data_IF_164144103789
#
_entry.id   IF_164144103789
#
_cell.length_a   1.000
_cell.length_b   1.000
_cell.length_c   1.000
_cell.angle_alpha   90.00
_cell.angle_beta   90.00
_cell.angle_gamma   90.00
#
_symmetry.space_group_name_H-M   'P 1'
#
loop_
_entity.id
_entity.type
_entity.pdbx_description
1 polymer ?
#
# COMPACT_ATOMS: atom_id res chain seq x y z
N UNK A 1 -24.78 29.70 -67.52
CA UNK A 1 -22.98 30.72 -68.03
C UNK A 1 -22.51 30.45 -66.93
N UNK A 2 -21.46 29.67 -66.73
CA UNK A 2 -20.75 29.44 -65.80
C UNK A 2 -19.71 29.73 -65.29
N UNK A 3 -19.00 29.26 -64.67
CA UNK A 3 -17.17 30.00 -64.03
C UNK A 3 -17.29 30.26 -62.55
N UNK A 4 -17.04 29.47 -61.15
CA UNK A 4 -16.06 28.96 -61.04
C UNK A 4 -14.68 29.62 -60.49
N UNK A 5 -14.34 29.50 -60.08
CA UNK A 5 -12.79 29.65 -59.70
C UNK A 5 -12.82 30.54 -58.14
N UNK A 6 -12.95 29.89 -57.03
CA UNK A 6 -11.51 28.83 -56.21
C UNK A 6 -11.00 29.31 -55.77
N UNK A 7 -11.02 29.64 -53.88
CA UNK A 7 -9.85 30.33 -53.29
C UNK A 7 -10.13 29.30 -52.09
N UNK A 8 -9.41 28.41 -52.17
CA UNK A 8 -8.90 28.37 -50.56
C UNK A 8 -9.58 27.61 -49.14
N UNK A 9 -9.99 26.87 -49.27
CA UNK A 9 -10.21 25.69 -47.81
C UNK A 9 -9.52 25.97 -46.77
N UNK A 10 -9.48 27.00 -46.03
CA UNK A 10 -8.50 27.03 -44.63
C UNK A 10 -9.76 26.35 -43.40
N UNK A 11 -9.11 24.78 -43.49
CA UNK A 11 -9.87 24.18 -42.30
C UNK A 11 -9.09 24.98 -40.80
N UNK A 12 -10.19 26.16 -40.28
CA UNK A 12 -9.48 25.93 -38.70
C UNK A 12 -10.43 24.74 -38.18
N UNK A 13 -9.82 23.53 -38.26
CA UNK A 13 -10.11 22.55 -37.13
C UNK A 13 -10.05 23.30 -35.64
N UNK A 14 -11.12 23.33 -35.14
CA UNK A 14 -10.94 24.09 -33.71
C UNK A 14 -10.78 22.40 -33.02
N UNK A 15 -9.96 21.79 -32.89
CA UNK A 15 -9.60 20.60 -31.56
C UNK A 15 -10.47 21.15 -30.29
N UNK A 16 -11.52 20.74 -30.07
CA UNK A 16 -11.75 20.11 -28.79
C UNK A 16 -10.93 19.47 -28.03
N UNK A 17 -9.91 20.15 -27.15
CA UNK A 17 -9.22 19.31 -26.14
C UNK A 17 -10.00 18.14 -26.07
N UNK A 18 -9.70 17.04 -26.46
CA UNK A 18 -10.22 15.41 -25.66
C UNK A 18 -9.82 15.40 -24.34
N UNK A 19 -10.48 15.67 -23.14
CA UNK A 19 -10.02 14.69 -22.22
C UNK A 19 -8.69 13.89 -22.55
N UNK A 20 -7.67 13.63 -21.26
CA UNK A 20 -6.74 12.62 -21.27
C UNK A 20 -7.44 11.81 -21.46
N UNK A 21 -7.67 10.32 -22.36
CA UNK A 21 -7.34 9.46 -22.42
C UNK A 21 -7.14 8.63 -21.73
N UNK A 22 -7.76 7.45 -20.61
CA UNK A 22 -7.28 6.80 -19.71
C UNK A 22 -6.31 6.14 -20.61
N UNK A 23 -5.24 6.24 -20.50
CA UNK A 23 -3.51 5.89 -20.74
C UNK A 23 -4.32 4.27 -19.93
N UNK A 24 -4.11 3.40 -20.92
CA UNK A 24 -4.63 1.21 -20.18
C UNK A 24 -3.11 1.44 -19.50
N UNK A 25 -3.54 0.53 -18.74
CA UNK A 25 -2.71 -0.08 -17.15
C UNK A 25 -1.11 -0.29 -18.40
N UNK A 26 0.56 0.44 -17.34
CA UNK A 26 1.25 0.21 -18.00
C UNK A 26 1.69 -1.48 -18.43
N UNK A 27 2.57 -2.06 -19.55
CA UNK A 27 2.84 -2.94 -19.69
C UNK A 27 3.37 -3.34 -18.01
N UNK A 28 4.09 -2.80 -17.25
CA UNK A 28 4.18 -3.45 -16.24
C UNK A 28 3.35 -3.58 -14.94
N UNK A 29 2.43 -3.09 -15.40
CA UNK A 29 1.13 -3.42 -14.59
C UNK A 29 0.31 -4.60 -15.04
N UNK A 30 0.04 -5.00 -16.25
CA UNK A 30 0.03 -5.75 -16.78
C UNK A 30 0.17 -7.15 -16.44
N UNK A 31 1.47 -6.87 -16.07
CA UNK A 31 2.72 -8.04 -15.87
C UNK A 31 2.28 -8.34 -14.33
N UNK A 32 1.96 -7.45 -13.45
CA UNK A 32 1.47 -7.63 -12.17
C UNK A 32 0.24 -8.36 -11.92
N UNK A 33 -0.75 -7.63 -13.09
CA UNK A 33 -1.92 -8.61 -12.80
C UNK A 33 -2.31 -9.78 -13.41
N UNK A 34 -0.94 -10.48 -13.89
CA UNK A 34 -1.08 -12.01 -14.52
C UNK A 34 -1.46 -12.65 -13.40
N UNK A 35 -1.19 -12.23 -12.40
CA UNK A 35 -1.04 -13.55 -11.06
C UNK A 35 -1.73 -14.05 -10.16
N UNK A 36 -3.41 -13.36 -10.27
CA UNK A 36 -4.52 -13.82 -10.26
C UNK A 36 -5.77 -14.58 -11.34
N UNK A 37 -5.39 -15.01 -12.27
CA UNK A 37 -6.05 -15.23 -13.12
C UNK A 37 -5.75 -17.02 -13.53
N UNK A 38 -4.72 -17.53 -13.47
CA UNK A 38 -4.17 -18.85 -13.98
C UNK A 38 -5.02 -20.38 -13.09
N UNK A 39 -6.20 -20.08 -11.98
CA UNK A 39 -6.55 -20.88 -11.84
C UNK A 39 -8.01 -21.61 -12.23
N UNK A 40 -8.29 -21.07 -13.85
CA UNK A 40 -9.71 -21.85 -14.30
C UNK A 40 -9.53 -21.54 -15.72
N UNK A 41 -8.66 -22.49 -16.16
CA UNK A 41 -8.65 -22.94 -17.68
C UNK A 41 -7.39 -24.30 -17.87
N UNK A 42 -7.96 -25.32 -16.75
CA UNK A 42 -7.27 -26.62 -17.02
C UNK A 42 -9.23 -27.66 -17.10
N UNK A 43 -10.17 -27.51 -17.44
CA UNK A 43 -11.09 -28.92 -17.89
C UNK A 43 -10.43 -29.52 -19.06
N UNK A 44 -9.22 -30.21 -19.00
CA UNK A 44 -9.29 -31.10 -20.01
C UNK A 44 -10.39 -32.33 -19.52
N UNK A 45 -10.82 -33.15 -20.13
CA UNK A 45 -11.92 -34.59 -19.57
C UNK A 45 -11.24 -35.15 -18.97
N UNK A 46 -11.89 -35.81 -18.17
CA UNK A 46 -11.42 -36.98 -17.20
C UNK A 46 -13.20 -37.26 -17.64
N UNK A 47 -13.47 -38.30 -18.05
CA UNK A 47 -14.58 -39.34 -18.01
C UNK A 47 -14.65 -39.90 -16.66
N UNK A 48 -15.58 -39.53 -15.72
CA UNK A 48 -15.73 -40.17 -14.13
C UNK A 48 -17.03 -40.58 -14.44
N UNK A 49 -16.58 -42.03 -14.83
CA UNK A 49 -17.98 -43.29 -14.62
C UNK A 49 -18.75 -42.87 -13.34
N UNK A 50 -20.27 -42.51 -14.22
CA UNK A 50 -21.38 -42.46 -13.29
C UNK A 50 -21.50 -43.49 -11.98
N UNK A 51 -21.33 -43.17 -10.67
CA UNK A 51 -21.44 -43.56 -9.46
C UNK A 51 -20.72 -43.19 -8.45
N UNK A 52 -19.87 -42.40 -8.49
CA UNK A 52 -18.90 -42.20 -6.92
C UNK A 52 -19.28 -40.32 -6.78
N UNK A 53 -20.98 -40.40 -5.65
CA UNK A 53 -20.84 -38.99 -5.14
C UNK A 53 -19.77 -38.27 -4.93
N UNK A 54 -19.49 -36.79 -4.66
CA UNK A 54 -18.22 -35.97 -4.11
C UNK A 54 -17.97 -36.62 -2.68
N UNK A 55 -17.30 -37.45 -2.39
CA UNK A 55 -16.32 -37.56 -0.96
C UNK A 55 -16.25 -35.58 -0.87
N UNK A 56 -16.35 -35.70 -0.08
CA UNK A 56 -15.92 -34.13 0.53
C UNK A 56 -14.36 -33.89 0.64
N UNK A 57 -13.90 -33.06 -0.37
CA UNK A 57 -12.32 -33.07 -0.59
C UNK A 57 -11.53 -33.20 0.69
N UNK A 58 -11.50 -34.18 1.49
CA UNK A 58 -10.34 -34.33 2.46
C UNK A 58 -8.91 -34.27 1.13
N UNK A 59 -8.59 -33.19 1.85
CA UNK A 59 -7.13 -33.58 0.95
C UNK A 59 -5.67 -34.96 1.32
N UNK A 60 -5.46 -35.21 0.65
CA UNK A 60 -4.63 -36.32 1.09
C UNK A 60 -3.28 -35.59 1.76
N UNK A 61 -2.43 -36.26 2.42
CA UNK A 61 -1.53 -36.02 3.42
C UNK A 61 -0.25 -34.98 2.43
N UNK A 62 0.22 -35.73 1.19
CA UNK A 62 0.95 -34.98 0.15
C UNK A 62 0.32 -33.60 -0.38
N UNK A 63 -1.23 -33.49 -0.49
CA UNK A 63 -1.80 -32.27 -1.04
C UNK A 63 -1.67 -31.14 0.51
N UNK A 64 -1.77 -31.58 1.70
CA UNK A 64 -1.93 -31.12 2.56
C UNK A 64 -0.36 -30.39 2.78
N UNK A 65 0.29 -31.06 2.57
CA UNK A 65 2.11 -30.57 2.88
C UNK A 65 2.54 -29.67 1.80
N UNK A 66 2.14 -29.10 0.67
CA UNK A 66 2.64 -28.99 -0.48
C UNK A 66 1.28 -27.50 -0.04
N UNK A 67 0.27 -27.69 0.00
CA UNK A 67 -0.66 -26.57 0.18
C UNK A 67 0.06 -25.72 2.25
N UNK A 68 0.83 -26.76 2.67
CA UNK A 68 1.24 -26.13 4.08
C UNK A 68 2.66 -25.31 3.59
N UNK A 69 3.46 -26.04 2.88
CA UNK A 69 4.94 -25.11 2.24
C UNK A 69 4.68 -23.57 1.31
N UNK A 70 3.22 -24.01 0.24
CA UNK A 70 3.11 -22.75 -0.45
C UNK A 70 2.46 -21.62 0.30
N UNK A 71 1.66 -22.14 1.72
CA UNK A 71 1.41 -21.32 2.80
C UNK A 71 2.56 -20.47 3.47
N UNK A 72 3.63 -21.25 3.82
CA UNK A 72 4.86 -20.93 4.48
C UNK A 72 5.61 -20.04 3.67
N UNK A 73 5.63 -19.66 2.10
CA UNK A 73 6.36 -19.03 1.23
C UNK A 73 5.24 -17.76 1.01
N UNK A 74 4.05 -17.66 0.93
CA UNK A 74 3.14 -16.94 0.60
C UNK A 74 3.29 -15.85 2.20
N UNK A 75 3.04 -16.64 3.45
CA UNK A 75 3.37 -15.82 4.12
C UNK A 75 4.59 -14.97 4.60
N UNK A 76 5.83 -15.59 4.13
CA UNK A 76 6.97 -15.11 4.11
C UNK A 76 7.71 -13.53 3.35
N UNK A 77 6.55 -14.01 1.90
CA UNK A 77 6.77 -13.01 1.17
C UNK A 77 5.45 -11.73 1.57
N UNK A 78 4.28 -11.38 2.20
CA UNK A 78 3.70 -11.14 2.93
C UNK A 78 4.68 -9.69 4.03
N UNK A 79 5.30 -10.95 4.75
CA UNK A 79 6.26 -10.55 6.23
C UNK A 79 7.37 -9.53 5.23
N UNK A 80 8.00 -10.20 4.20
CA UNK A 80 8.85 -9.56 3.69
C UNK A 80 8.63 -8.16 2.72
N UNK A 81 7.20 -8.28 2.06
CA UNK A 81 6.82 -6.59 1.88
C UNK A 81 6.52 -6.01 3.00
N UNK A 82 5.87 -6.18 4.30
CA UNK A 82 5.94 -5.15 5.54
C UNK A 82 7.29 -5.15 6.11
N UNK A 83 7.91 -5.74 5.69
CA UNK A 83 9.80 -5.05 6.01
C UNK A 83 9.77 -4.28 5.08
N UNK A 84 9.50 -4.32 4.24
CA UNK A 84 9.95 -3.45 3.04
C UNK A 84 9.50 -1.87 3.37
N UNK A 85 7.96 -2.43 3.47
CA UNK A 85 7.30 -1.10 3.87
C UNK A 85 7.49 0.18 4.94
N UNK A 86 7.98 -0.75 6.05
CA UNK A 86 8.40 -0.27 7.01
C UNK A 86 9.89 0.24 7.09
N UNK A 87 10.72 -0.14 6.38
CA UNK A 87 12.38 0.58 6.02
C UNK A 87 11.60 1.60 4.81
N UNK A 88 10.50 1.30 3.97
CA UNK A 88 10.84 3.06 3.22
C UNK A 88 9.81 3.83 4.26
N UNK A 89 9.64 3.46 5.19
CA UNK A 89 9.03 4.61 5.86
C UNK A 89 10.29 5.66 6.86
N UNK A 90 11.32 5.11 7.63
CA UNK A 90 12.84 5.48 7.69
C UNK A 90 13.62 6.42 7.07
N UNK A 91 13.28 5.84 5.56
CA UNK A 91 14.06 6.39 4.76
C UNK A 91 13.11 7.62 3.86
N UNK A 92 11.99 7.98 3.93
CA UNK A 92 11.36 9.04 3.51
C UNK A 92 10.50 9.91 4.11
N UNK A 93 10.07 9.37 5.18
CA UNK A 93 9.02 10.07 6.06
C UNK A 93 9.95 10.59 7.21
N UNK A 94 10.45 9.46 8.49
CA UNK A 94 11.56 10.14 9.17
C UNK A 94 12.01 11.11 9.13
N UNK A 95 12.84 11.38 8.69
CA UNK A 95 14.33 12.27 7.99
C UNK A 95 13.11 14.06 7.82
N UNK A 96 12.16 14.03 7.06
CA UNK A 96 11.49 14.94 6.82
C UNK A 96 10.36 15.35 8.23
N UNK A 97 9.88 14.68 8.88
CA UNK A 97 9.53 15.00 10.22
C UNK A 97 10.55 15.56 11.57
N UNK A 98 11.77 14.74 11.72
CA UNK A 98 12.92 15.60 11.70
C UNK A 98 13.19 17.06 11.65
N UNK A 99 13.43 17.26 10.25
CA UNK A 99 13.92 18.68 10.12
C UNK A 99 12.82 19.56 9.87
N UNK A 100 11.53 19.12 10.43
CA UNK A 100 10.30 19.87 10.78
C UNK A 100 10.49 20.44 12.35
N UNK A 101 11.13 19.89 12.78
CA UNK A 101 10.69 19.78 14.42
C UNK A 101 11.96 20.74 14.93
N UNK A 102 13.86 20.74 14.08
CA UNK A 102 14.52 21.72 14.01
C UNK A 102 14.38 23.02 13.67
N UNK A 103 13.32 23.37 13.12
CA UNK A 103 12.78 24.50 12.50
C UNK A 103 12.48 25.78 13.47
N UNK A 104 11.91 24.99 14.46
CA UNK A 104 11.19 25.62 15.73
C UNK A 104 11.81 26.03 17.17
N UNK A 105 13.23 25.90 16.72
CA UNK A 105 14.49 26.23 17.65
C UNK A 105 15.28 27.46 17.28
N UNK A 106 15.16 28.32 15.85
CA UNK A 106 16.16 29.05 15.65
C UNK A 106 16.35 30.09 16.11
N UNK A 107 15.92 30.64 17.97
CA UNK A 107 16.48 31.56 18.63
C UNK A 107 16.85 32.63 18.77
N UNK A 108 16.12 33.23 17.64
CA UNK A 108 16.67 34.59 17.06
C UNK A 108 16.87 35.74 18.17
N UNK A 109 17.81 35.84 19.07
CA UNK A 109 17.62 37.10 19.73
C UNK A 109 18.66 38.40 18.85
N UNK A 110 17.32 39.31 18.75
CA UNK A 110 18.50 40.56 17.89
C UNK A 110 18.95 41.54 19.38
N UNK A 111 20.38 41.52 19.20
CA UNK A 111 20.85 42.47 20.62
C UNK A 111 20.05 43.92 20.18
N UNK A 112 19.93 44.40 22.18
CA UNK A 112 19.98 45.73 21.37
C UNK A 112 20.17 46.92 21.50
N UNK A 113 20.13 47.85 21.00
CA UNK A 113 20.40 48.91 20.49
C UNK A 113 21.37 48.89 19.10
N UNK A 114 21.09 48.07 18.21
CA UNK A 114 21.33 48.04 16.71
C UNK A 114 20.29 48.67 16.05
N UNK A 115 19.02 49.21 16.33
CA UNK A 115 17.88 49.55 15.79
C UNK A 115 18.44 51.38 15.64
N UNK A 116 18.34 51.63 14.52
CA UNK A 116 18.24 53.47 14.92
C UNK A 116 17.38 54.20 15.48
N UNK A 117 17.28 55.35 16.36
CA UNK A 117 16.44 55.44 17.40
C UNK A 117 14.89 56.79 16.95
N UNK A 118 15.46 57.09 15.16
CA UNK A 118 14.11 57.03 14.33
C UNK A 118 13.17 56.83 13.60
N UNK A 119 12.19 57.19 13.70
CA UNK A 119 11.07 56.53 13.77
C UNK A 119 10.10 56.34 12.00
N UNK A 120 11.16 57.04 11.37
CA UNK A 120 10.61 57.12 9.52
C UNK A 120 10.97 56.20 8.44
N UNK A 121 10.32 55.30 8.74
CA UNK A 121 10.95 54.90 6.97
C UNK A 121 11.12 55.04 5.69
N UNK A 122 12.38 55.49 5.23
CA UNK A 122 12.12 55.69 3.80
C UNK A 122 10.91 54.92 3.10
N UNK A 123 10.75 55.82 1.96
CA UNK A 123 9.45 55.44 0.89
C UNK A 123 10.20 53.61 0.64
N UNK A 124 11.55 53.76 -0.02
CA UNK A 124 12.00 52.41 -0.21
C UNK A 124 12.68 51.11 0.89
N UNK A 125 12.58 51.66 2.13
CA UNK A 125 12.68 50.90 3.36
C UNK A 125 11.18 50.65 3.06
N UNK A 126 9.47 50.89 3.60
CA UNK A 126 8.31 50.47 3.10
C UNK A 126 8.05 49.80 2.51
N UNK A 127 8.74 49.78 1.04
CA UNK A 127 8.57 49.14 0.14
C UNK A 127 9.12 48.06 0.39
N UNK A 128 10.43 47.77 0.65
CA UNK A 128 11.36 46.41 1.32
C UNK A 128 10.24 45.80 2.77
N UNK A 129 9.91 46.17 3.63
CA UNK A 129 9.14 46.23 4.34
C UNK A 129 7.77 45.43 3.88
N UNK A 130 7.46 45.72 2.82
CA UNK A 130 5.91 45.06 2.41
C UNK A 130 6.04 43.88 1.71
N UNK A 131 7.44 43.62 0.45
CA UNK A 131 7.96 43.24 -0.13
C UNK A 131 8.33 41.78 0.96
N UNK A 132 8.97 42.09 1.84
CA UNK A 132 8.88 40.84 3.57
C UNK A 132 8.13 40.31 3.75
N UNK A 133 6.96 41.22 4.15
CA UNK A 133 5.57 41.24 5.10
C UNK A 133 4.85 39.66 3.83
N UNK A 134 4.80 40.25 2.22
CA UNK A 134 4.54 39.01 1.28
C UNK A 134 5.05 38.01 1.15
N UNK A 135 6.63 37.97 1.36
CA UNK A 135 7.51 36.63 1.13
C UNK A 135 7.67 35.83 2.80
N UNK A 136 6.92 36.42 4.28
CA UNK A 136 6.60 35.70 4.98
C UNK A 136 5.60 34.93 4.90
N UNK A 137 4.62 35.59 4.23
CA UNK A 137 3.48 34.93 4.36
C UNK A 137 3.37 33.84 2.86
N UNK A 138 4.05 34.10 1.89
CA UNK A 138 4.33 32.66 1.08
C UNK A 138 4.92 31.65 1.84
N UNK A 139 6.43 32.15 2.47
CA UNK A 139 6.61 30.79 2.91
C UNK A 139 5.73 30.14 4.18
N UNK A 140 4.97 30.91 5.12
CA UNK A 140 4.24 30.26 5.92
C UNK A 140 3.11 29.35 4.78
N UNK A 141 2.60 29.56 4.03
CA UNK A 141 2.12 28.74 3.50
C UNK A 141 2.65 27.66 2.84
N UNK A 142 3.89 28.05 2.46
CA UNK A 142 4.86 26.85 1.40
C UNK A 142 4.97 25.98 2.80
N UNK A 143 5.17 26.51 4.10
CA UNK A 143 5.48 25.59 5.33
C UNK A 143 4.18 25.06 5.27
N UNK A 144 2.94 25.03 5.68
CA UNK A 144 1.74 24.79 5.78
C UNK A 144 1.16 23.39 4.62
N UNK A 145 1.70 23.89 3.63
CA UNK A 145 1.67 22.88 2.48
C UNK A 145 2.93 21.55 2.51
N UNK A 146 4.26 22.39 2.78
CA UNK A 146 4.98 20.79 3.31
C UNK A 146 4.12 20.07 4.63
N UNK A 147 3.53 20.35 5.37
CA UNK A 147 2.99 19.97 6.52
C UNK A 147 2.24 18.82 6.24
N UNK A 148 1.30 19.47 5.49
CA UNK A 148 -0.40 18.87 4.90
C UNK A 148 0.35 17.33 3.82
N UNK A 149 1.08 18.17 3.06
CA UNK A 149 2.00 16.87 2.16
C UNK A 149 2.58 15.30 2.73
N UNK A 150 2.96 16.19 3.81
CA UNK A 150 4.00 15.34 4.50
C UNK A 150 2.45 14.32 5.37
N UNK A 151 1.96 14.69 5.84
CA UNK A 151 0.44 13.86 6.55
C UNK A 151 -0.44 12.77 6.05
N UNK A 152 -0.50 13.67 4.41
CA UNK A 152 -1.14 12.32 3.57
C UNK A 152 -0.23 11.70 3.18
N UNK A 153 0.96 11.63 3.30
CA UNK A 153 2.23 10.49 3.17
C UNK A 153 2.24 9.54 4.06
N UNK A 154 2.57 10.51 5.43
CA UNK A 154 2.33 9.51 7.09
C UNK A 154 1.15 8.47 6.79
N UNK A 155 -0.14 9.15 6.15
CA UNK A 155 -1.65 8.82 6.46
C UNK A 155 -1.64 7.48 5.20
N UNK A 156 -0.99 7.83 3.99
CA UNK A 156 -0.90 6.52 2.97
C UNK A 156 -0.41 5.34 3.36
N UNK A 157 0.72 5.69 4.27
CA UNK A 157 1.81 4.74 4.25
C UNK A 157 1.29 3.59 5.58
N UNK A 158 0.39 4.44 6.58
CA UNK A 158 -0.83 3.60 7.56
C UNK A 158 -1.25 3.39 7.07
N UNK A 159 -1.96 3.44 6.08
CA UNK A 159 -3.14 3.04 5.15
C UNK A 159 -2.52 1.56 4.57
N UNK A 160 -1.44 1.67 3.96
CA UNK A 160 -1.22 0.47 3.01
C UNK A 160 -0.57 -0.55 4.04
N UNK A 161 0.31 -0.54 5.41
CA UNK A 161 0.60 -1.00 6.63
C UNK A 161 -0.94 -2.08 7.41
N UNK A 162 -1.72 -1.26 7.26
CA UNK A 162 -3.21 -1.75 7.57
C UNK A 162 -3.93 -2.69 7.13
N UNK A 163 -3.41 -2.47 5.90
CA UNK A 163 -4.11 -3.82 4.19
C UNK A 163 -2.73 -4.49 4.55
N UNK A 164 -1.59 -4.51 4.70
CA UNK A 164 -0.82 -5.70 4.66
C UNK A 164 -0.44 -6.12 5.68
N UNK A 165 -0.76 -5.77 6.84
CA UNK A 165 -1.69 -6.86 8.18
C UNK A 165 -2.57 -6.95 8.10
N UNK A 166 -3.77 -6.60 7.97
CA UNK A 166 -4.95 -7.74 7.78
C UNK A 166 -4.73 -8.59 6.54
N UNK A 167 -4.11 -8.79 5.52
CA UNK A 167 -4.24 -9.87 4.94
C UNK A 167 -3.13 -10.93 5.38
N UNK A 168 -2.51 -10.68 6.41
CA UNK A 168 -1.43 -11.52 6.42
C UNK A 168 -2.52 -12.24 7.77
N UNK A 169 -3.40 -11.04 8.39
CA UNK A 169 -4.03 -12.11 9.75
C UNK A 169 -5.54 -13.22 8.87
N UNK A 170 -5.87 -12.40 7.79
CA UNK A 170 -6.92 -13.30 6.71
C UNK A 170 -6.17 -14.37 6.79
N UNK A 171 -4.59 -14.51 5.85
CA UNK A 171 -4.15 -15.65 5.67
C UNK A 171 -3.54 -16.26 6.93
N UNK A 172 -3.33 -15.71 7.80
CA UNK A 172 -3.15 -17.33 9.11
C UNK A 172 -4.19 -17.90 9.70
N UNK A 173 -5.60 -16.90 9.93
CA UNK A 173 -7.22 -17.55 10.01
C UNK A 173 -7.20 -18.65 8.69
N UNK A 174 -7.00 -18.22 7.68
CA UNK A 174 -7.61 -19.25 6.55
C UNK A 174 -6.57 -20.62 6.91
N UNK A 175 -5.22 -20.83 7.30
CA UNK A 175 -5.05 -21.56 7.52
C UNK A 175 -5.09 -22.22 9.13
N UNK A 176 -5.65 -21.84 9.87
CA UNK A 176 -6.50 -22.07 11.07
C UNK A 176 -7.19 -23.03 10.99
N UNK A 177 -8.24 -22.47 9.82
CA UNK A 177 -9.32 -22.89 9.49
C UNK A 177 -8.86 -24.05 8.42
N UNK A 178 -8.00 -24.63 7.28
CA UNK A 178 -8.04 -25.03 6.26
C UNK A 178 -7.55 -26.55 7.50
N UNK A 179 -6.53 -26.29 8.77
CA UNK A 179 -6.11 -27.01 9.40
C UNK A 179 -7.03 -27.82 10.57
N UNK A 180 -7.92 -26.96 11.04
CA UNK A 180 -8.49 -27.26 12.06
C UNK A 180 -9.41 -28.67 12.63
N UNK A 181 -10.25 -29.20 11.19
CA UNK A 181 -9.99 -30.58 11.73
C UNK A 181 -8.78 -31.39 12.05
N UNK A 182 -7.58 -31.54 11.11
CA UNK A 182 -6.45 -32.23 11.75
C UNK A 182 -6.41 -31.82 12.95
N UNK A 183 -6.31 -30.78 12.88
CA UNK A 183 -6.13 -30.54 14.81
C UNK A 183 -6.85 -31.23 16.12
N UNK A 184 -8.13 -31.41 15.15
CA UNK A 184 -9.60 -31.92 16.49
C UNK A 184 -9.09 -33.30 16.72
N UNK A 185 -8.92 -34.15 15.07
CA UNK A 185 -8.30 -35.06 15.40
C UNK A 185 -7.37 -35.77 16.05
N UNK A 186 -6.29 -35.22 15.69
CA UNK A 186 -4.80 -35.00 16.79
C UNK A 186 -5.15 -35.37 17.93
N UNK A 187 -5.31 -34.49 18.64
CA UNK A 187 -6.20 -33.95 20.21
C UNK A 187 -7.06 -35.77 20.81
N UNK A 188 -8.44 -36.14 19.56
CA UNK A 188 -8.70 -36.95 20.15
C UNK A 188 -8.13 -38.26 19.94
N UNK A 189 -6.81 -38.32 19.00
CA UNK A 189 -6.42 -39.66 18.56
C UNK A 189 -5.56 -39.27 20.38
N UNK A 190 -4.68 -38.25 20.34
CA UNK A 190 -3.57 -38.71 21.93
C UNK A 190 -4.30 -38.21 23.22
N UNK A 191 -5.54 -38.13 23.41
CA UNK A 191 -6.30 -38.77 24.43
C UNK A 191 -6.59 -39.80 24.06
N UNK A 192 -6.64 -40.94 23.47
CA UNK A 192 -7.19 -42.30 23.05
C UNK A 192 -6.21 -42.83 23.82
N UNK A 193 -4.99 -42.39 23.33
CA UNK A 193 -3.71 -43.06 23.03
C UNK A 193 -3.18 -42.81 24.64
N UNK A 194 -3.34 -42.09 25.33
CA UNK A 194 -3.06 -41.72 27.04
C UNK A 194 -4.53 -42.90 27.71
N UNK A 195 -5.45 -42.44 27.84
CA UNK A 195 -6.47 -43.29 27.79
C UNK A 195 -5.82 -45.12 27.85
N UNK A 196 -5.63 -45.76 26.53
CA UNK A 196 -5.12 -47.07 26.42
C UNK A 196 -3.49 -47.08 27.44
N UNK A 197 -2.95 -46.19 27.60
CA UNK A 197 -1.73 -45.84 28.46
C UNK A 197 -2.06 -45.97 29.89
N UNK A 198 -3.11 -45.58 30.13
CA UNK A 198 -3.28 -45.71 31.61
C UNK A 198 -4.03 -46.66 31.73
N UNK A 199 -4.84 -47.50 31.02
CA UNK A 199 -5.53 -48.60 31.50
C UNK A 199 -4.59 -49.86 31.32
N UNK A 200 -3.38 -50.05 30.21
CA UNK A 200 -2.23 -51.14 30.28
C UNK A 200 -1.59 -51.05 31.42
N UNK A 201 -1.83 -49.95 32.40
CA UNK A 201 -0.88 -49.41 33.34
C UNK A 201 -1.02 -49.97 34.57
N UNK A 202 -2.74 -50.04 34.02
CA UNK A 202 -3.69 -50.80 35.34
C UNK A 202 -3.99 -51.80 35.39
N UNK A 203 -3.45 -52.55 34.48
CA UNK A 203 -3.07 -54.18 34.53
C UNK A 203 -1.78 -54.74 35.12
N UNK A 204 -0.78 -54.14 34.96
CA UNK A 204 0.73 -54.58 35.43
C UNK A 204 0.78 -54.01 37.00
#
# INVERSE_FOLDING_TARGET
MDSDSGDEREEHSRAIAAAPTPRGLSRAELERSKFIDHRRSRRRGIDVPAGVLPVTRLLTPAQKLRKKDEWTSSRKVLVDQLAAHDESYKTEIEPDEKRLADVEDAGVVIPEGVLPPTRDLTEGQKLREKELREEITRLKELEREHHEALQIKTEQWDTARRALVATLERHDSERRESFAPDYKLSKELDEKIKSAVSEIKGLV
#
